data_IF_850930758366
#
_entry.id   IF_850930758366
#
_cell.length_a   1.000
_cell.length_b   1.000
_cell.length_c   1.000
_cell.angle_alpha   90.00
_cell.angle_beta   90.00
_cell.angle_gamma   90.00
#
_symmetry.space_group_name_H-M   'P 1'
#
loop_
_entity.id
_entity.type
_entity.pdbx_description
1 polymer ?
#
# COMPACT_ATOMS: atom_id res chain seq x y z
N UNK A 1 -15.39 -29.67 -36.69
CA UNK A 1 -14.72 -29.43 -35.44
C UNK A 1 -13.92 -29.34 -36.25
N UNK A 2 -12.64 -28.14 -36.85
CA UNK A 2 -12.07 -27.89 -37.59
C UNK A 2 -11.13 -27.13 -35.86
N UNK A 3 -9.96 -27.90 -35.20
CA UNK A 3 -9.40 -27.34 -34.27
C UNK A 3 -8.03 -26.41 -34.99
N UNK A 4 -8.63 -24.85 -34.53
CA UNK A 4 -8.13 -23.99 -34.75
C UNK A 4 -6.77 -24.24 -33.21
N UNK A 5 -5.22 -24.14 -33.90
CA UNK A 5 -4.48 -24.58 -33.37
C UNK A 5 -3.95 -22.96 -32.66
N UNK A 6 -3.02 -23.28 -31.47
CA UNK A 6 -2.88 -21.85 -30.60
C UNK A 6 -1.46 -21.00 -31.77
N UNK A 7 -1.34 -20.11 -31.33
CA UNK A 7 -0.66 -19.34 -32.06
C UNK A 7 0.25 -19.18 -31.01
N UNK A 8 1.60 -19.63 -30.92
CA UNK A 8 2.85 -19.20 -30.39
C UNK A 8 3.75 -18.28 -30.53
N UNK A 9 3.07 -17.33 -29.29
CA UNK A 9 3.55 -15.95 -29.71
C UNK A 9 5.37 -15.61 -28.66
N UNK A 10 5.67 -17.16 -29.22
CA UNK A 10 7.52 -17.37 -28.62
C UNK A 10 8.12 -17.07 -29.80
N UNK A 11 7.91 -16.21 -31.24
CA UNK A 11 8.47 -15.67 -32.39
C UNK A 11 8.27 -14.47 -32.18
N UNK A 12 7.57 -13.84 -31.47
CA UNK A 12 7.59 -12.34 -31.63
C UNK A 12 8.11 -11.29 -30.71
N UNK A 13 8.97 -12.38 -30.13
CA UNK A 13 9.85 -11.68 -28.78
C UNK A 13 11.13 -12.04 -29.05
N UNK A 14 11.59 -11.15 -30.26
CA UNK A 14 13.16 -10.28 -30.06
C UNK A 14 13.77 -10.25 -28.91
N UNK A 15 14.39 -10.88 -28.44
CA UNK A 15 15.49 -10.67 -27.45
C UNK A 15 15.14 -8.98 -26.61
N UNK A 16 14.17 -8.70 -25.90
CA UNK A 16 14.07 -7.69 -25.02
C UNK A 16 15.56 -7.77 -24.32
N UNK A 17 16.87 -7.52 -24.46
CA UNK A 17 17.75 -7.11 -23.64
C UNK A 17 17.52 -6.29 -22.57
N UNK A 18 16.64 -6.57 -21.40
CA UNK A 18 16.31 -5.71 -20.12
C UNK A 18 18.02 -5.39 -19.82
N UNK A 19 18.83 -4.14 -20.22
CA UNK A 19 20.13 -3.88 -19.31
C UNK A 19 19.98 -3.64 -17.89
N UNK A 20 20.06 -4.21 -17.10
CA UNK A 20 20.21 -3.89 -15.39
C UNK A 20 20.88 -2.98 -14.84
N UNK A 21 21.17 -2.30 -14.18
CA UNK A 21 21.49 -1.35 -13.21
C UNK A 21 22.99 -2.29 -12.71
N UNK A 22 23.78 -1.93 -12.15
CA UNK A 22 24.72 -2.37 -11.62
C UNK A 22 24.70 -2.74 -10.08
N UNK A 23 23.50 -2.09 -9.64
CA UNK A 23 22.98 -2.30 -8.30
C UNK A 23 21.44 -2.75 -8.36
N UNK A 24 21.13 -3.39 -9.08
CA UNK A 24 19.91 -3.76 -9.17
C UNK A 24 19.84 -5.13 -9.37
N UNK A 25 19.08 -6.04 -8.63
CA UNK A 25 18.89 -7.23 -8.94
C UNK A 25 17.39 -7.72 -10.13
N UNK A 26 17.07 -8.48 -10.73
CA UNK A 26 16.34 -8.91 -12.25
C UNK A 26 15.72 -10.42 -11.10
N UNK A 27 14.48 -10.28 -10.37
CA UNK A 27 14.03 -11.19 -10.09
C UNK A 27 13.18 -12.38 -10.88
N UNK A 28 13.43 -13.66 -11.43
CA UNK A 28 12.54 -14.53 -12.32
C UNK A 28 11.75 -15.67 -11.63
N UNK A 29 10.59 -16.19 -11.69
CA UNK A 29 9.79 -16.70 -11.41
C UNK A 29 10.03 -18.39 -11.51
N UNK A 30 10.42 -19.22 -11.07
CA UNK A 30 10.90 -20.66 -11.88
C UNK A 30 10.38 -21.08 -13.22
N UNK A 31 9.40 -20.39 -13.88
CA UNK A 31 8.90 -20.50 -15.07
C UNK A 31 9.18 -19.20 -16.27
N UNK A 32 11.00 -18.77 -15.62
CA UNK A 32 11.24 -17.74 -15.91
C UNK A 32 10.82 -16.25 -16.49
N UNK A 33 9.64 -16.33 -16.04
CA UNK A 33 8.56 -14.97 -15.52
C UNK A 33 9.00 -14.08 -15.22
N UNK A 34 9.53 -12.35 -15.63
CA UNK A 34 9.61 -11.58 -14.88
C UNK A 34 8.76 -11.64 -13.69
N UNK A 35 9.83 -10.91 -12.42
CA UNK A 35 8.46 -10.52 -11.15
C UNK A 35 8.99 -9.40 -11.22
N UNK A 36 9.88 -9.06 -10.63
CA UNK A 36 10.33 -7.84 -10.37
C UNK A 36 11.82 -7.28 -10.08
N UNK A 37 12.22 -5.75 -10.07
CA UNK A 37 13.57 -5.51 -9.97
C UNK A 37 13.31 -4.87 -8.71
N UNK A 38 14.55 -5.75 -7.87
CA UNK A 38 14.88 -5.45 -6.37
C UNK A 38 16.79 -4.82 -6.39
N UNK A 39 16.87 -4.23 -5.17
CA UNK A 39 17.98 -3.94 -4.80
C UNK A 39 19.04 -5.26 -4.57
N UNK A 40 20.34 -5.27 -5.23
CA UNK A 40 21.32 -6.28 -5.29
C UNK A 40 21.27 -7.17 -3.91
N UNK A 41 21.37 -6.15 -2.89
CA UNK A 41 21.66 -7.14 -1.36
C UNK A 41 20.77 -7.99 -1.53
N UNK A 42 19.08 -7.55 -1.97
CA UNK A 42 18.27 -8.54 -1.64
C UNK A 42 17.77 -10.09 -2.89
N UNK A 43 18.81 -10.08 -3.87
CA UNK A 43 18.94 -10.94 -4.36
C UNK A 43 19.87 -11.92 -4.53
N UNK A 44 21.29 -11.15 -3.40
CA UNK A 44 22.28 -12.19 -2.69
C UNK A 44 21.42 -12.73 -1.56
N UNK A 45 20.30 -11.90 -0.64
CA UNK A 45 20.00 -12.95 0.07
C UNK A 45 18.73 -14.47 -0.37
N UNK A 46 18.41 -14.11 -1.43
CA UNK A 46 17.86 -15.09 -2.07
C UNK A 46 18.53 -16.53 -2.68
N UNK A 47 20.10 -15.63 -2.94
CA UNK A 47 20.99 -17.06 -2.82
C UNK A 47 21.53 -17.61 -1.93
N UNK A 48 21.91 -16.86 -0.85
CA UNK A 48 22.12 -17.07 0.66
C UNK A 48 21.32 -18.17 1.21
N UNK A 49 20.55 -18.23 1.47
CA UNK A 49 19.00 -18.67 1.73
C UNK A 49 18.42 -20.07 1.10
N UNK A 50 19.25 -20.34 -0.19
CA UNK A 50 19.03 -21.02 -0.96
C UNK A 50 17.47 -21.35 -1.58
N UNK A 51 16.67 -19.59 -1.94
CA UNK A 51 15.46 -19.69 -2.18
C UNK A 51 15.88 -19.33 -3.61
N UNK A 52 16.69 -18.93 -4.07
CA UNK A 52 17.01 -18.74 -5.72
C UNK A 52 18.03 -19.39 -6.30
N UNK A 53 18.10 -19.31 -7.83
CA UNK A 53 19.21 -19.78 -8.24
C UNK A 53 20.09 -18.84 -9.27
N UNK A 54 21.03 -17.59 -8.86
CA UNK A 54 22.08 -17.25 -10.37
C UNK A 54 21.77 -17.52 -11.56
N UNK A 55 20.78 -16.90 -12.48
CA UNK A 55 20.63 -17.41 -13.86
C UNK A 55 21.22 -16.13 -14.71
N UNK A 56 21.82 -15.32 -14.36
CA UNK A 56 23.11 -14.16 -15.41
C UNK A 56 24.02 -13.56 -14.17
N UNK A 57 25.45 -13.40 -14.13
CA UNK A 57 26.41 -12.74 -14.20
C UNK A 57 26.57 -11.78 -13.92
N UNK A 58 26.19 -10.98 -15.09
CA UNK A 58 26.37 -9.86 -15.64
C UNK A 58 25.49 -8.72 -15.58
N UNK A 59 24.39 -9.86 -15.88
CA UNK A 59 23.43 -8.59 -15.22
C UNK A 59 22.29 -8.92 -13.43
N UNK A 60 23.05 -9.61 -13.36
CA UNK A 60 23.01 -9.85 -11.72
C UNK A 60 21.16 -10.36 -11.54
N UNK A 61 21.02 -11.52 -12.18
CA UNK A 61 20.01 -11.72 -12.27
C UNK A 61 19.49 -13.23 -11.50
N UNK A 62 18.72 -13.63 -10.60
CA UNK A 62 18.34 -14.57 -9.69
C UNK A 62 16.56 -15.32 -10.25
N UNK A 63 16.72 -16.35 -10.22
CA UNK A 63 15.54 -17.07 -10.16
C UNK A 63 15.03 -17.59 -9.11
N UNK A 64 13.83 -17.66 -8.55
CA UNK A 64 13.13 -18.04 -7.20
C UNK A 64 12.87 -19.43 -7.59
N UNK A 65 13.21 -20.25 -6.73
CA UNK A 65 12.92 -21.74 -6.50
C UNK A 65 11.27 -22.04 -6.24
N UNK A 66 10.68 -21.14 -5.53
CA UNK A 66 9.02 -21.21 -5.23
C UNK A 66 9.05 -19.95 -5.59
N UNK A 67 8.15 -19.48 -7.02
CA UNK A 67 6.82 -18.24 -6.87
C UNK A 67 5.05 -18.85 -6.59
N UNK A 68 4.56 -18.40 -5.87
CA UNK A 68 3.50 -18.74 -5.66
C UNK A 68 2.66 -18.72 -6.77
N UNK A 69 2.15 -20.06 -7.23
CA UNK A 69 0.90 -20.17 -8.12
C UNK A 69 -0.13 -19.45 -8.17
N UNK A 70 -0.32 -18.06 -7.41
CA UNK A 70 -0.64 -17.03 -7.76
C UNK A 70 -0.32 -16.26 -8.98
N UNK A 71 -0.72 -17.17 -10.25
CA UNK A 71 -0.84 -16.47 -11.59
C UNK A 71 -0.81 -14.79 -11.03
N UNK A 72 -0.39 -13.49 -10.48
CA UNK A 72 -0.40 -12.51 -11.01
C UNK A 72 -0.79 -12.02 -11.90
N UNK A 73 -1.91 -12.64 -12.44
CA UNK A 73 -2.93 -12.34 -13.67
C UNK A 73 -3.27 -10.70 -13.60
N UNK A 74 -2.36 -9.96 -14.29
CA UNK A 74 -2.87 -8.41 -14.28
C UNK A 74 -1.68 -7.60 -13.48
N UNK A 75 -1.23 -7.70 -12.94
CA UNK A 75 -0.31 -6.76 -12.31
C UNK A 75 0.86 -6.41 -12.77
N UNK A 76 1.73 -7.06 -13.66
CA UNK A 76 3.13 -6.73 -13.95
C UNK A 76 2.59 -7.03 -15.61
N UNK A 77 2.22 -7.96 -15.99
CA UNK A 77 1.72 -7.89 -17.73
C UNK A 77 0.86 -7.62 -18.00
N UNK A 78 0.24 -6.37 -17.82
CA UNK A 78 -0.49 -5.69 -19.03
C UNK A 78 0.09 -4.71 -19.23
N UNK A 79 -0.02 -4.16 -20.52
CA UNK A 79 0.80 -2.52 -21.33
C UNK A 79 -0.32 -1.85 -19.98
N UNK A 80 -0.35 -1.78 -19.08
CA UNK A 80 -1.09 -0.92 -18.16
C UNK A 80 -1.01 0.61 -18.01
N UNK A 81 -1.71 1.60 -18.37
CA UNK A 81 -1.23 2.87 -18.26
C UNK A 81 -2.01 2.68 -16.53
N UNK A 82 -0.74 3.12 -16.06
CA UNK A 82 -1.10 3.18 -14.58
C UNK A 82 -1.74 4.60 -14.11
N UNK A 83 -3.36 4.55 -14.13
CA UNK A 83 -4.31 5.35 -13.94
C UNK A 83 -4.67 5.64 -12.23
N UNK A 84 -4.74 6.68 -11.90
CA UNK A 84 -5.19 7.14 -11.13
C UNK A 84 -6.17 6.96 -10.67
N UNK A 85 -6.81 5.82 -9.05
CA UNK A 85 -8.04 5.37 -9.19
C UNK A 85 -9.05 6.54 -8.47
N UNK A 86 -8.32 7.92 -8.20
CA UNK A 86 -9.60 8.77 -7.34
C UNK A 86 -9.74 9.67 -9.11
N UNK A 87 -8.55 10.69 -9.72
CA UNK A 87 -9.21 11.17 -10.39
C UNK A 87 -8.95 10.66 -12.03
N UNK A 88 -8.18 9.48 -12.20
CA UNK A 88 -7.93 8.93 -13.57
C UNK A 88 -7.20 9.31 -14.56
N UNK A 89 -6.44 10.24 -13.52
CA UNK A 89 -4.57 10.52 -14.39
C UNK A 89 -3.63 9.54 -14.61
N UNK A 90 -2.85 9.67 -15.79
CA UNK A 90 -2.09 8.45 -16.08
C UNK A 90 -0.84 8.46 -15.82
N UNK A 91 -0.50 9.31 -14.48
CA UNK A 91 0.59 9.55 -13.58
C UNK A 91 0.76 9.03 -12.31
N UNK A 92 0.15 7.91 -12.11
CA UNK A 92 -0.38 7.37 -10.98
C UNK A 92 0.43 6.10 -10.31
N UNK A 93 1.90 6.76 -9.64
CA UNK A 93 2.68 5.79 -9.16
C UNK A 93 2.84 5.72 -7.73
N UNK A 94 1.99 6.12 -7.00
CA UNK A 94 1.99 5.68 -5.74
C UNK A 94 1.18 4.87 -5.28
N UNK A 95 1.37 3.63 -4.95
CA UNK A 95 1.00 2.26 -4.27
C UNK A 95 0.69 2.15 -2.83
N UNK A 96 -0.88 2.88 -2.69
CA UNK A 96 -1.13 2.93 -1.46
C UNK A 96 -1.77 1.61 -0.85
N UNK A 97 -1.93 1.03 0.34
CA UNK A 97 -3.04 -0.04 0.78
C UNK A 97 -3.65 0.36 1.21
N UNK A 98 -5.20 -0.13 1.09
CA UNK A 98 -6.06 0.39 1.57
C UNK A 98 -6.67 0.07 2.69
N UNK A 99 -5.87 -0.85 3.67
CA UNK A 99 -5.52 -0.90 5.29
C UNK A 99 -4.35 -0.58 5.59
N UNK A 100 -4.37 0.97 6.27
CA UNK A 100 -2.71 1.05 6.57
C UNK A 100 -2.30 0.00 7.38
N UNK A 101 -0.57 0.26 6.86
CA UNK A 101 0.17 -0.71 7.92
C UNK A 101 0.43 -0.66 9.44
N UNK A 102 0.21 0.63 9.89
CA UNK A 102 -0.44 0.89 11.16
C UNK A 102 -1.20 -0.68 12.11
N UNK A 103 -2.47 -1.11 10.89
CA UNK A 103 -3.42 -1.85 11.84
C UNK A 103 -2.96 -3.41 11.14
N UNK A 104 -2.54 -3.38 9.97
CA UNK A 104 -2.19 -4.85 8.86
C UNK A 104 -1.11 -5.35 9.64
N UNK A 105 -0.08 -4.56 10.58
CA UNK A 105 0.93 -5.43 10.91
C UNK A 105 0.27 -6.31 12.18
N UNK A 106 -0.49 -6.25 12.54
CA UNK A 106 -1.38 -6.86 14.26
C UNK A 106 -2.57 -7.80 13.38
N UNK A 107 -2.93 -8.37 12.45
CA UNK A 107 -3.51 -8.88 11.91
C UNK A 107 -2.62 -10.32 11.72
N UNK A 108 -3.37 -11.21 11.78
CA UNK A 108 -3.05 -13.01 11.77
C UNK A 108 -2.53 -12.84 10.03
N UNK A 109 -1.64 -13.99 10.05
CA UNK A 109 -0.65 -13.71 8.93
C UNK A 109 -1.93 -14.56 7.49
N UNK A 110 -2.77 -15.18 7.44
CA UNK A 110 -3.71 -15.38 6.86
C UNK A 110 -4.42 -14.19 6.06
N UNK A 111 -5.07 -13.34 7.20
CA UNK A 111 -5.72 -11.78 6.75
C UNK A 111 -4.66 -11.03 5.94
N UNK A 112 -3.26 -11.01 6.44
CA UNK A 112 -2.73 -10.23 5.65
C UNK A 112 -2.50 -10.64 4.18
N UNK A 113 -1.78 -11.77 4.09
CA UNK A 113 -1.68 -12.03 2.75
C UNK A 113 -3.05 -11.94 1.86
N UNK A 114 -4.62 -11.80 2.91
CA UNK A 114 -5.82 -11.34 1.88
C UNK A 114 -5.42 -9.93 1.48
N UNK A 115 -5.03 -9.02 2.41
CA UNK A 115 -5.14 -7.52 2.55
C UNK A 115 -4.19 -7.11 1.37
N UNK A 116 -3.13 -8.06 1.27
CA UNK A 116 -2.10 -7.61 0.84
C UNK A 116 -2.46 -7.47 -0.73
N UNK A 117 -2.94 -7.76 -1.14
CA UNK A 117 -3.29 -7.80 -2.44
C UNK A 117 -4.61 -5.80 -2.78
N UNK A 118 -4.75 -5.57 -1.43
CA UNK A 118 -6.00 -4.59 -1.27
C UNK A 118 -4.91 -3.26 -1.48
N UNK A 119 -4.39 -2.79 -2.60
CA UNK A 119 -3.37 -1.88 -3.01
C UNK A 119 -4.25 -0.61 -3.86
N UNK A 120 -4.18 0.63 -3.77
CA UNK A 120 -4.90 1.65 -4.39
C UNK A 120 -3.70 1.97 -5.04
N UNK A 121 -3.51 2.39 -7.00
CA UNK A 121 -3.12 3.48 -7.75
C UNK A 121 -3.19 5.02 -7.12
N UNK A 122 -2.67 5.73 -6.98
CA UNK A 122 -2.91 6.96 -7.11
C UNK A 122 -1.98 8.15 -7.30
N UNK A 123 -1.93 9.14 -7.93
CA UNK A 123 -1.34 10.12 -8.09
C UNK A 123 -0.66 11.22 -6.96
N UNK A 124 -0.14 11.95 -7.02
CA UNK A 124 0.53 12.71 -5.96
C UNK A 124 -0.42 13.59 -5.79
N UNK A 125 -1.25 14.19 -5.76
CA UNK A 125 -2.33 15.28 -5.95
C UNK A 125 -3.22 14.00 -5.41
N UNK A 126 -3.96 13.45 -5.68
CA UNK A 126 -4.60 12.62 -4.68
C UNK A 126 -4.26 11.38 -3.66
N UNK A 127 -2.75 11.11 -3.47
CA UNK A 127 -1.82 10.74 -1.85
C UNK A 127 -2.63 12.14 -1.03
N UNK A 128 -2.48 13.18 -1.25
CA UNK A 128 -2.26 14.27 -0.45
C UNK A 128 -3.73 14.32 -0.18
N UNK A 129 -4.70 14.54 -1.14
CA UNK A 129 -6.16 14.99 -0.45
C UNK A 129 -6.61 13.79 0.78
N UNK A 130 -5.85 12.43 -0.31
CA UNK A 130 -6.15 11.46 0.72
C UNK A 130 -5.67 11.00 1.94
N UNK A 131 -4.37 11.39 1.98
CA UNK A 131 -3.93 11.91 3.74
C UNK A 131 -4.82 12.56 4.53
N UNK A 132 -5.39 13.76 4.27
CA UNK A 132 -5.83 14.53 4.89
C UNK A 132 -7.39 14.08 5.49
N UNK A 133 -7.51 13.32 4.31
CA UNK A 133 -9.33 12.56 4.75
C UNK A 133 -9.08 11.56 5.69
N UNK A 134 -7.77 11.01 5.56
CA UNK A 134 -7.71 9.68 6.27
C UNK A 134 -7.12 10.06 8.03
N UNK A 135 -6.86 11.41 8.47
CA UNK A 135 -6.94 11.63 9.55
C UNK A 135 -8.46 11.90 10.11
N UNK A 136 -9.75 12.18 9.09
CA UNK A 136 -10.75 11.55 10.22
C UNK A 136 -11.00 10.27 10.41
N UNK A 137 -10.48 9.43 9.73
CA UNK A 137 -10.82 7.95 9.96
C UNK A 137 -9.93 7.81 11.09
N UNK A 138 -8.74 7.94 11.63
CA UNK A 138 -7.64 7.80 12.24
C UNK A 138 -8.70 8.49 13.53
N UNK A 139 -9.35 9.10 13.70
CA UNK A 139 -10.27 9.97 14.46
C UNK A 139 -11.87 9.00 14.97
N UNK A 140 -12.35 8.68 14.13
CA UNK A 140 -13.11 7.66 13.82
C UNK A 140 -13.30 6.86 14.71
N UNK A 141 -11.69 6.11 14.57
CA UNK A 141 -11.28 4.84 15.01
C UNK A 141 -10.70 4.69 16.16
N UNK A 142 -10.31 6.25 16.78
CA UNK A 142 -9.72 6.40 18.15
C UNK A 142 -10.65 6.37 18.83
N UNK A 143 -11.96 7.17 18.49
CA UNK A 143 -13.12 7.47 19.72
C UNK A 143 -14.07 6.05 19.37
N UNK A 144 -13.93 5.36 18.46
CA UNK A 144 -14.69 3.98 18.33
C UNK A 144 -14.07 3.16 19.62
N UNK A 145 -12.97 2.78 19.46
CA UNK A 145 -12.07 2.19 20.16
C UNK A 145 -11.36 2.37 21.19
N UNK A 146 -11.62 3.85 21.75
CA UNK A 146 -11.11 3.93 22.66
C UNK A 146 -9.09 4.36 22.89
N UNK A 147 -8.94 4.34 21.66
CA UNK A 147 -7.63 4.17 21.20
C UNK A 147 -6.99 5.57 21.61
N UNK A 148 -5.48 5.20 22.30
CA UNK A 148 -4.62 6.90 22.24
C UNK A 148 -4.70 7.24 20.87
N UNK A 149 -3.90 8.40 20.50
CA UNK A 149 -3.25 9.13 18.98
C UNK A 149 -2.68 8.07 18.48
N UNK A 150 -2.11 8.27 16.98
CA UNK A 150 -1.39 7.16 16.30
C UNK A 150 -0.36 7.97 16.55
N UNK A 151 0.95 7.46 16.55
CA UNK A 151 2.53 7.59 16.26
C UNK A 151 2.93 7.70 14.95
N UNK A 152 2.15 7.21 14.06
CA UNK A 152 2.56 7.43 12.67
C UNK A 152 2.18 8.65 12.06
N UNK A 153 0.62 9.12 12.25
CA UNK A 153 -0.05 10.39 12.41
C UNK A 153 0.88 11.34 12.65
N UNK A 154 0.96 11.60 14.34
CA UNK A 154 1.82 12.00 14.42
C UNK A 154 3.65 12.48 14.01
N UNK A 155 4.21 11.84 14.06
CA UNK A 155 5.60 11.69 12.94
C UNK A 155 4.99 11.83 11.61
N UNK A 156 4.06 11.91 10.75
CA UNK A 156 3.63 12.62 9.09
C UNK A 156 3.81 13.87 9.93
N UNK A 157 3.09 14.64 11.01
CA UNK A 157 2.83 15.58 11.02
C UNK A 157 3.99 16.82 11.69
N UNK A 158 4.84 16.12 12.51
CA UNK A 158 6.08 16.56 12.99
C UNK A 158 6.80 16.96 11.40
N UNK A 159 6.96 15.71 10.59
CA UNK A 159 7.86 16.36 8.98
C UNK A 159 7.33 17.03 8.19
N UNK A 160 5.86 17.26 8.26
CA UNK A 160 5.02 18.11 7.63
C UNK A 160 5.76 19.79 8.16
N UNK A 161 5.23 19.64 9.81
CA UNK A 161 5.92 21.10 10.15
C UNK A 161 7.45 21.55 10.44
N UNK A 162 8.65 20.39 10.38
CA UNK A 162 9.63 20.18 10.10
C UNK A 162 9.58 21.31 8.41
N UNK A 163 9.32 20.37 7.67
CA UNK A 163 9.04 21.07 6.32
C UNK A 163 8.80 22.70 5.71
N UNK A 164 7.63 22.82 6.69
CA UNK A 164 7.60 24.26 6.89
C UNK A 164 8.27 25.31 7.25
N UNK A 165 8.92 24.86 8.33
CA UNK A 165 9.91 25.81 8.96
C UNK A 165 11.35 25.35 7.87
N UNK A 166 11.73 25.10 7.05
CA UNK A 166 13.47 24.78 6.95
C UNK A 166 12.92 25.17 5.63
N UNK A 167 12.12 24.64 4.79
CA UNK A 167 12.08 24.86 3.16
C UNK A 167 10.42 25.87 3.04
N UNK A 168 10.04 26.14 3.77
CA UNK A 168 8.35 26.68 3.01
C UNK A 168 9.26 28.21 2.03
N UNK A 169 10.01 28.61 2.02
CA UNK A 169 9.95 29.74 1.14
C UNK A 169 10.81 29.06 -0.13
N UNK A 170 11.40 27.97 -0.33
CA UNK A 170 11.99 27.12 -1.51
C UNK A 170 10.56 26.46 -2.51
N UNK A 171 9.42 25.76 -1.14
CA UNK A 171 8.61 24.96 -1.63
C UNK A 171 7.59 25.67 -2.69
N UNK A 172 7.04 24.68 -3.77
CA UNK A 172 6.01 24.91 -4.65
C UNK A 172 4.66 25.54 -3.65
N UNK A 173 4.20 26.54 -4.00
CA UNK A 173 2.56 26.57 -3.73
C UNK A 173 1.86 25.32 -2.77
N UNK A 174 1.72 24.71 -4.28
CA UNK A 174 0.98 23.29 -3.63
C UNK A 174 1.39 22.71 -2.89
N UNK A 175 2.81 22.28 -2.38
CA UNK A 175 3.16 21.76 -1.16
C UNK A 175 3.23 22.60 -0.18
N UNK A 176 3.23 23.60 -0.25
CA UNK A 176 3.24 24.59 0.95
C UNK A 176 1.81 24.34 1.78
N UNK A 177 0.60 24.58 0.76
CA UNK A 177 -0.74 24.71 0.90
C UNK A 177 -1.14 23.11 1.51
N UNK A 178 -0.86 22.18 0.97
CA UNK A 178 -0.90 20.71 1.46
C UNK A 178 -0.26 20.66 3.09
N UNK A 179 0.77 21.04 2.88
CA UNK A 179 1.61 20.48 4.28
C UNK A 179 0.96 21.61 5.55
N UNK A 180 0.36 22.80 5.21
CA UNK A 180 -0.60 23.67 5.96
C UNK A 180 -1.44 22.94 6.26
N UNK A 181 -2.29 22.52 5.28
CA UNK A 181 -3.53 21.87 5.71
C UNK A 181 -4.25 20.72 6.39
N UNK A 182 -2.49 19.75 5.86
CA UNK A 182 -2.47 18.47 6.58
C UNK A 182 -1.83 18.48 8.12
N UNK A 183 -1.51 19.81 8.64
CA UNK A 183 -0.90 19.99 9.97
C UNK A 183 -2.23 20.92 10.41
N UNK A 184 -3.06 21.39 10.04
CA UNK A 184 -4.30 22.55 10.54
C UNK A 184 -5.13 21.02 10.71
N UNK A 185 -5.53 20.48 9.67
CA UNK A 185 -6.49 18.98 9.75
C UNK A 185 -5.93 18.41 10.91
N UNK A 186 -4.86 17.87 11.23
CA UNK A 186 -4.61 17.06 12.06
C UNK A 186 -4.97 17.78 13.72
N UNK A 187 -4.80 19.20 13.78
CA UNK A 187 -4.88 19.70 14.69
C UNK A 187 -6.67 19.66 15.31
N UNK A 188 -7.44 20.00 14.34
CA UNK A 188 -8.81 20.46 13.93
C UNK A 188 -9.55 19.14 14.14
N UNK A 189 -9.15 18.01 13.21
CA UNK A 189 -10.41 16.75 12.99
C UNK A 189 -9.70 15.91 13.70
N UNK A 190 -8.41 15.68 14.06
CA UNK A 190 -7.59 14.80 14.93
C UNK A 190 -7.76 15.10 16.08
N UNK A 191 -6.74 15.50 16.71
CA UNK A 191 -6.91 16.18 18.11
C UNK A 191 -8.12 17.19 18.46
N UNK A 192 -8.76 17.72 17.44
CA UNK A 192 -10.11 18.62 18.25
C UNK A 192 -9.79 20.00 18.87
N UNK A 193 -8.37 20.50 18.64
CA UNK A 193 -7.66 21.40 18.88
C UNK A 193 -7.68 22.55 17.65
N UNK A 194 -8.46 23.72 17.65
CA UNK A 194 -7.99 24.74 16.89
C UNK A 194 -6.99 25.44 17.11
N UNK A 195 -6.08 25.48 15.48
CA UNK A 195 -4.65 25.87 16.04
C UNK A 195 -4.69 26.91 14.75
N UNK A 196 -4.12 28.11 14.89
CA UNK A 196 -3.48 29.05 13.84
C UNK A 196 -2.51 28.86 13.40
N UNK A 197 -1.55 28.25 12.33
CA UNK A 197 -0.46 27.87 12.35
C UNK A 197 0.16 29.24 12.12
N UNK A 198 1.44 28.81 12.65
CA UNK A 198 2.56 29.98 12.96
C UNK A 198 3.69 29.40 13.38
N UNK A 199 4.75 29.96 12.69
CA UNK A 199 6.22 29.53 13.31
C UNK A 199 6.49 29.15 14.98
N UNK A 200 5.61 29.68 15.24
CA UNK A 200 6.08 29.44 16.68
C UNK A 200 5.41 28.01 17.06
N UNK A 201 4.16 27.75 16.35
CA UNK A 201 3.67 26.34 16.62
C UNK A 201 4.08 25.24 15.83
N UNK A 202 4.48 25.52 14.81
CA UNK A 202 5.57 25.01 13.70
C UNK A 202 6.40 24.09 14.42
N UNK A 203 7.30 25.57 15.32
CA UNK A 203 8.36 24.69 16.37
C UNK A 203 8.35 23.72 17.36
N UNK A 204 7.09 24.20 17.91
CA UNK A 204 6.77 23.44 18.96
C UNK A 204 6.12 21.51 18.79
N UNK A 205 5.72 21.86 17.21
CA UNK A 205 5.65 20.50 16.67
C UNK A 205 6.31 19.91 16.23
N UNK A 206 7.51 20.50 16.01
CA UNK A 206 8.92 19.88 15.60
C UNK A 206 10.09 19.42 16.26
N UNK A 207 9.99 19.99 17.78
CA UNK A 207 10.57 19.86 18.93
C UNK A 207 9.77 18.74 19.66
N UNK A 208 8.93 18.37 19.65
CA UNK A 208 7.77 17.39 20.34
C UNK A 208 8.37 16.15 19.92
N UNK A 209 8.74 15.13 21.05
CA UNK A 209 9.05 13.78 21.45
C UNK A 209 7.70 12.75 21.29
N UNK A 210 7.81 11.82 20.14
CA UNK A 210 6.46 11.50 19.59
C UNK A 210 6.43 9.82 20.68
N UNK A 211 7.51 9.98 20.99
CA UNK A 211 7.85 8.45 21.85
C UNK A 211 6.59 7.88 22.80
N UNK A 212 6.04 8.95 23.37
CA UNK A 212 4.86 9.33 24.01
C UNK A 212 3.81 8.16 23.85
N UNK A 213 3.48 8.21 22.42
CA UNK A 213 2.80 7.45 21.39
C UNK A 213 2.95 5.91 20.91
N UNK A 214 4.15 5.85 21.30
CA UNK A 214 5.02 4.46 20.68
C UNK A 214 3.78 3.33 20.65
N UNK A 215 3.84 2.35 19.56
CA UNK A 215 2.69 1.52 19.33
C UNK A 215 1.81 0.81 20.07
N UNK A 216 0.84 1.91 20.74
CA UNK A 216 -0.74 1.52 21.04
C UNK A 216 -1.97 1.60 20.17
N UNK A 217 -1.91 2.65 19.39
CA UNK A 217 -3.08 2.79 18.73
C UNK A 217 -3.58 1.56 17.50
N UNK A 218 -2.45 1.53 16.80
CA UNK A 218 -2.85 0.17 15.96
C UNK A 218 -2.97 -0.82 16.51
N UNK A 219 -2.36 -1.55 17.67
CA UNK A 219 -3.09 -3.25 18.33
C UNK A 219 -4.52 -2.35 19.08
N UNK A 220 -4.49 -1.16 19.86
CA UNK A 220 -5.97 -0.92 20.48
C UNK A 220 -6.70 -1.36 19.59
N UNK A 221 -7.08 -0.57 18.62
CA UNK A 221 -7.84 -0.74 17.40
C UNK A 221 -8.53 -2.15 17.02
N UNK A 222 -6.84 -2.95 16.62
CA UNK A 222 -7.29 -4.25 16.22
C UNK A 222 -7.88 -5.11 17.27
N UNK A 223 -7.20 -4.86 18.31
CA UNK A 223 -7.79 -5.96 19.71
C UNK A 223 -9.08 -5.57 19.99
N UNK A 224 -9.28 -4.07 19.61
CA UNK A 224 -11.13 -4.03 19.76
C UNK A 224 -12.16 -4.59 19.00
N UNK A 225 -11.44 -4.59 17.65
CA UNK A 225 -12.46 -5.16 16.35
C UNK A 225 -11.89 -6.24 16.55
N UNK A 226 -11.34 -7.22 17.14
CA UNK A 226 -11.41 -9.02 17.73
C UNK A 226 -12.39 -9.22 18.87
N UNK A 227 -12.34 -8.36 19.88
CA UNK A 227 -12.96 -8.76 20.73
C UNK A 227 -14.73 -8.33 20.52
N UNK A 228 -14.88 -6.96 20.03
CA UNK A 228 -15.99 -6.46 20.17
C UNK A 228 -16.88 -5.79 18.81
N UNK A 229 -16.08 -5.59 18.06
CA UNK A 229 -16.31 -4.63 16.81
C UNK A 229 -16.42 -5.53 15.53
N UNK A 230 -16.82 -6.93 15.57
CA UNK A 230 -17.34 -7.50 14.48
C UNK A 230 -16.10 -8.40 13.86
N UNK A 231 -14.94 -8.55 14.54
CA UNK A 231 -13.42 -8.86 13.70
C UNK A 231 -12.64 -8.27 12.85
N UNK A 232 -12.04 -8.45 12.05
CA UNK A 232 -10.77 -7.77 11.56
C UNK A 232 -11.37 -7.57 9.61
N UNK A 233 -12.21 -8.18 9.20
CA UNK A 233 -12.81 -8.15 8.40
C UNK A 233 -13.84 -6.87 7.97
N UNK A 234 -14.50 -6.41 9.42
CA UNK A 234 -15.52 -5.18 9.20
C UNK A 234 -13.91 -4.45 9.48
N UNK A 235 -13.10 -4.12 10.45
CA UNK A 235 -12.08 -2.98 9.93
C UNK A 235 -11.46 -2.85 8.30
N UNK A 236 -11.56 -3.83 8.06
CA UNK A 236 -11.01 -3.92 6.91
C UNK A 236 -12.06 -2.90 5.47
N UNK A 237 -13.42 -3.60 5.68
CA UNK A 237 -14.56 -3.17 5.25
C UNK A 237 -14.39 -1.31 5.52
N UNK A 238 -14.75 -0.65 6.70
CA UNK A 238 -14.00 0.39 7.09
C UNK A 238 -13.52 1.31 6.27
N UNK A 239 -11.96 0.81 6.17
CA UNK A 239 -10.82 1.30 5.13
C UNK A 239 -11.57 1.17 3.72
N UNK A 240 -11.99 0.45 3.17
CA UNK A 240 -12.58 0.38 1.55
C UNK A 240 -13.85 1.27 1.35
N UNK A 241 -14.53 1.13 2.37
CA UNK A 241 -15.60 2.23 2.39
C UNK A 241 -14.80 3.62 2.58
N UNK A 242 -14.60 3.93 3.61
CA UNK A 242 -13.47 5.22 3.71
C UNK A 242 -12.94 5.75 2.56
N UNK A 243 -12.23 4.83 1.66
CA UNK A 243 -11.47 4.76 0.54
C UNK A 243 -12.72 5.38 -0.57
N UNK A 244 -13.56 4.21 -0.69
CA UNK A 244 -15.01 4.47 -1.41
C UNK A 244 -15.74 6.02 -1.92
N UNK A 245 -15.74 6.40 -0.54
CA UNK A 245 -16.51 7.55 -0.37
C UNK A 245 -15.67 8.97 -1.05
N UNK A 246 -14.04 8.55 -1.18
CA UNK A 246 -12.88 9.70 -1.88
C UNK A 246 -13.09 9.24 -3.52
N UNK A 247 -13.71 8.44 -4.46
CA UNK A 247 -13.43 8.16 -5.30
C UNK A 247 -15.23 8.62 -6.04
N UNK A 248 -15.15 8.72 -7.28
CA UNK A 248 -16.53 9.02 -7.99
C UNK A 248 -17.19 7.30 -8.42
N UNK A 249 -18.01 6.95 -8.45
CA UNK A 249 -19.32 5.84 -8.34
C UNK A 249 -18.43 4.95 -9.41
N UNK A 250 -18.46 5.57 -10.53
CA UNK A 250 -17.86 4.36 -11.49
C UNK A 250 -16.66 3.69 -11.21
N UNK A 251 -15.11 4.62 -11.06
CA UNK A 251 -13.97 4.15 -10.45
C UNK A 251 -13.98 3.03 -8.96
N UNK A 252 -14.82 3.43 -8.09
CA UNK A 252 -15.50 3.26 -7.27
C UNK A 252 -15.83 1.10 -7.40
N UNK A 253 -16.30 1.28 -8.78
CA UNK A 253 -17.30 -0.03 -8.91
C UNK A 253 -16.12 -0.54 -9.44
N UNK A 254 -15.12 -0.66 -9.95
CA UNK A 254 -13.87 -0.74 -10.45
C UNK A 254 -13.19 -1.52 -9.79
N UNK A 255 -12.82 -0.56 -8.65
CA UNK A 255 -11.86 -1.06 -7.16
C UNK A 255 -12.73 -2.07 -6.66
N UNK A 256 -13.92 -1.73 -6.74
CA UNK A 256 -14.74 -3.04 -5.56
C UNK A 256 -15.06 -4.37 -6.43
N UNK A 257 -15.32 -4.14 -7.88
CA UNK A 257 -15.18 -5.32 -8.68
C UNK A 257 -13.92 -5.99 -8.63
N UNK A 258 -12.55 -5.21 -8.84
CA UNK A 258 -11.47 -6.33 -8.16
C UNK A 258 -11.36 -6.73 -6.74
N UNK A 259 -11.85 -6.24 -5.77
CA UNK A 259 -12.18 -6.45 -4.62
C UNK A 259 -13.58 -7.43 -4.07
N UNK A 260 -14.33 -7.74 -5.27
CA UNK A 260 -15.46 -8.75 -5.29
C UNK A 260 -15.73 -9.70 -6.05
N UNK A 261 -14.42 -10.09 -7.02
CA UNK A 261 -14.97 -11.10 -7.65
C UNK A 261 -14.67 -12.39 -7.01
N UNK A 262 -13.68 -11.85 -5.82
CA UNK A 262 -13.30 -13.07 -5.24
C UNK A 262 -14.12 -13.36 -4.04
N UNK A 263 -15.69 -13.09 -3.88
CA UNK A 263 -16.13 -13.77 -2.96
C UNK A 263 -16.98 -14.91 -3.76
N UNK A 264 -17.27 -15.21 -4.83
CA UNK A 264 -17.45 -16.47 -5.34
C UNK A 264 -16.66 -17.81 -5.57
N UNK A 265 -15.21 -17.34 -5.20
CA UNK A 265 -13.90 -18.33 -4.72
C UNK A 265 -14.26 -18.53 -3.53
N UNK A 266 -14.92 -18.40 -2.81
CA UNK A 266 -15.57 -18.56 -0.98
C UNK A 266 -15.82 -19.97 -1.09
N UNK A 267 -16.96 -20.63 -2.49
CA UNK A 267 -17.49 -21.50 -2.46
C UNK A 267 -16.41 -22.61 -2.35
N UNK A 268 -15.60 -22.70 -3.03
CA UNK A 268 -14.26 -23.80 -3.73
C UNK A 268 -13.68 -23.83 -2.54
N UNK A 269 -13.26 -22.94 -2.07
CA UNK A 269 -12.10 -23.12 -0.90
C UNK A 269 -12.06 -23.92 -0.11
N UNK A 270 -13.32 -24.18 0.92
CA UNK A 270 -14.09 -24.83 1.76
C UNK A 270 -13.93 -26.22 1.24
N UNK A 271 -14.06 -26.68 0.30
CA UNK A 271 -13.99 -28.17 0.09
C UNK A 271 -12.68 -28.88 -0.20
N UNK A 272 -11.59 -28.11 0.18
CA UNK A 272 -9.95 -28.66 0.40
C UNK A 272 -10.20 -29.15 2.07
N UNK A 273 -10.75 -30.17 2.21
CA UNK A 273 -9.90 -30.98 3.40
C UNK A 273 -8.45 -31.37 3.10
N UNK A 274 -7.96 -30.38 3.57
CA UNK A 274 -6.03 -30.65 3.39
C UNK A 274 -6.05 -32.48 4.49
N UNK A 275 -6.29 -33.13 4.22
CA UNK A 275 -5.56 -34.64 4.72
C UNK A 275 -3.97 -34.27 5.33
N UNK A 276 -3.69 -33.98 6.28
CA UNK A 276 -1.95 -34.59 6.46
C UNK A 276 -1.74 -35.55 6.64
N UNK A 277 -1.07 -35.86 6.20
CA UNK A 277 -0.44 -37.11 6.05
C UNK A 277 1.26 -36.50 6.02
#
# INVERSE_FOLDING_TARGET
FHQLQPVHYSNLLDRFEVHCPSDKCLLLAPDDEFVCLVDKSKGEWYLKEHLGTKVDCEDFTVRVKHFPPIQTIGYYQGLNVTQCHICGETDAFVHKPVVPHEYSKHFPVKLQLYIARDVIFLCLKCVRLGDISDLKMYNKLRKMCGAPYSYFQRQRVKKAATMLLNEGEQMSEESRQYHEAFVSDYYTNYVNKKVKINRRILKEISEEDPTCYLRAHGHAVVQKFERELGGLLELTHLWRTHFGEQIGMDSYVLASLLWSEESSLHTRVTALKVRVC
#
